data_IF_687800000585
#
_entry.id   IF_687800000585
#
_cell.length_a   1.000
_cell.length_b   1.000
_cell.length_c   1.000
_cell.angle_alpha   90.00
_cell.angle_beta   90.00
_cell.angle_gamma   90.00
#
_symmetry.space_group_name_H-M   'P 1'
#
loop_
_entity.id
_entity.type
_entity.pdbx_description
1 polymer ?
#
# COMPACT_ATOMS: atom_id res chain seq x y z
N UNK A 1 -9.70 18.76 -34.22
CA UNK A 1 -9.33 19.13 -33.58
C UNK A 1 -10.46 19.13 -32.38
N UNK A 2 -10.67 17.87 -30.92
CA UNK A 2 -11.47 17.55 -30.38
C UNK A 2 -11.06 18.13 -29.00
N UNK A 3 -11.89 19.53 -28.60
CA UNK A 3 -11.51 19.95 -27.23
C UNK A 3 -12.39 19.31 -25.97
N UNK A 4 -11.77 18.49 -24.91
CA UNK A 4 -12.50 17.34 -24.18
C UNK A 4 -12.96 18.79 -23.68
N UNK A 5 -14.10 18.82 -23.46
CA UNK A 5 -14.82 19.54 -22.63
C UNK A 5 -15.60 18.86 -21.39
N UNK A 6 -15.04 18.86 -20.53
CA UNK A 6 -15.47 18.41 -19.02
C UNK A 6 -16.99 19.27 -18.93
N UNK A 7 -17.80 17.91 -19.29
CA UNK A 7 -19.03 18.47 -18.95
C UNK A 7 -19.94 18.33 -18.03
N UNK A 8 -19.32 17.67 -16.77
CA UNK A 8 -19.56 18.04 -14.86
C UNK A 8 -18.62 17.31 -13.84
N UNK A 9 -18.55 18.59 -13.73
CA UNK A 9 -17.48 18.30 -12.35
C UNK A 9 -18.44 17.99 -10.97
N UNK A 10 -18.63 16.94 -10.29
CA UNK A 10 -19.24 16.68 -8.98
C UNK A 10 -18.42 16.98 -7.68
N UNK A 11 -18.36 17.92 -7.22
CA UNK A 11 -17.46 18.31 -5.89
C UNK A 11 -18.31 18.17 -4.44
N UNK A 12 -17.94 16.94 -3.96
CA UNK A 12 -18.42 16.56 -2.75
C UNK A 12 -17.04 16.85 -1.76
N UNK A 13 -17.51 17.81 -0.73
CA UNK A 13 -16.80 18.82 0.14
C UNK A 13 -16.52 17.81 1.67
N UNK A 14 -17.31 16.95 1.92
CA UNK A 14 -17.45 16.54 2.73
C UNK A 14 -17.27 15.04 2.70
N UNK A 15 -16.37 13.88 2.94
CA UNK A 15 -16.42 12.58 2.99
C UNK A 15 -15.21 12.72 3.51
N UNK A 16 -15.63 10.69 4.15
CA UNK A 16 -14.57 9.97 5.34
C UNK A 16 -13.99 8.97 4.36
N UNK A 17 -12.35 9.22 4.32
CA UNK A 17 -11.43 8.10 3.73
C UNK A 17 -11.09 7.40 5.21
N UNK A 18 -11.21 6.05 5.54
CA UNK A 18 -9.98 5.54 6.01
C UNK A 18 -8.68 5.09 5.42
N UNK A 19 -7.70 5.27 6.44
CA UNK A 19 -6.46 4.78 6.38
C UNK A 19 -5.99 3.98 6.69
N UNK A 20 -5.46 2.17 7.15
CA UNK A 20 -5.69 1.60 7.80
C UNK A 20 -3.71 0.80 7.29
N UNK A 21 -3.70 0.44 8.53
CA UNK A 21 -2.15 -0.30 8.63
C UNK A 21 -2.54 -1.94 8.22
N UNK A 22 -1.71 -2.64 7.54
CA UNK A 22 -1.84 -3.90 7.58
C UNK A 22 -2.24 -4.66 8.74
N UNK A 23 -1.52 -4.25 9.71
CA UNK A 23 -1.64 -4.69 11.10
C UNK A 23 -1.12 -4.06 12.27
N UNK A 24 -1.53 -4.51 13.31
CA UNK A 24 -1.33 -3.50 14.65
C UNK A 24 0.20 -2.77 14.41
N UNK A 25 -0.02 -1.38 14.62
CA UNK A 25 0.85 -0.66 14.77
C UNK A 25 1.05 0.58 15.84
N UNK A 26 1.54 1.21 15.45
CA UNK A 26 2.17 2.65 16.01
C UNK A 26 1.18 3.81 14.68
N UNK A 27 0.34 4.41 15.33
CA UNK A 27 -0.25 6.02 14.67
C UNK A 27 0.39 6.85 15.12
N UNK A 28 0.80 7.90 14.19
CA UNK A 28 1.47 8.98 14.60
C UNK A 28 0.88 10.70 14.45
N UNK A 29 -0.46 10.35 13.82
CA UNK A 29 -1.66 11.59 14.06
C UNK A 29 -2.27 11.58 15.07
N UNK A 30 -2.67 12.21 15.31
CA UNK A 30 -4.45 12.27 16.17
C UNK A 30 -5.18 12.86 15.96
N UNK A 31 -6.45 12.89 16.31
CA UNK A 31 -7.92 13.16 16.00
C UNK A 31 -7.75 14.76 16.06
N UNK A 32 -8.00 16.07 14.40
CA UNK A 32 -7.83 17.22 14.61
C UNK A 32 -6.79 17.84 14.06
N UNK A 33 -5.85 16.27 13.85
CA UNK A 33 -4.45 16.85 12.77
C UNK A 33 -4.81 17.17 11.82
N UNK A 34 -4.39 18.21 10.99
CA UNK A 34 -4.35 17.90 9.17
C UNK A 34 -3.22 17.27 8.98
N UNK A 35 -3.21 17.16 7.65
CA UNK A 35 -2.42 15.89 7.26
C UNK A 35 -2.36 16.39 5.40
N UNK A 36 -1.33 16.16 4.90
CA UNK A 36 -1.07 16.28 3.62
C UNK A 36 -0.38 14.99 2.80
N UNK A 37 -0.81 14.48 1.34
CA UNK A 37 -0.64 12.91 0.69
C UNK A 37 0.28 12.44 1.05
N UNK A 38 1.35 13.03 1.47
CA UNK A 38 2.75 12.30 1.83
C UNK A 38 3.29 12.11 3.23
N UNK A 39 1.88 12.41 3.91
CA UNK A 39 2.39 12.69 5.48
C UNK A 39 1.79 10.88 5.86
N UNK A 40 2.97 11.20 7.09
CA UNK A 40 3.21 9.38 7.55
C UNK A 40 2.25 9.19 8.59
N UNK A 41 1.13 8.73 8.46
CA UNK A 41 -0.01 8.82 9.53
C UNK A 41 0.18 7.31 10.56
N UNK A 42 1.33 6.35 9.94
CA UNK A 42 1.97 5.53 11.06
C UNK A 42 2.31 4.21 10.12
N UNK A 43 3.22 3.81 11.27
CA UNK A 43 4.02 2.41 10.59
C UNK A 43 3.49 1.08 11.93
N UNK A 44 4.00 0.23 11.05
CA UNK A 44 4.14 -1.45 11.63
C UNK A 44 5.24 -2.62 10.77
N UNK A 45 5.46 -3.35 11.34
CA UNK A 45 6.39 -4.52 10.93
C UNK A 45 5.51 -5.27 10.30
N UNK A 46 5.73 -5.56 9.22
CA UNK A 46 4.54 -6.38 8.20
C UNK A 46 5.10 -7.27 6.61
N UNK A 47 4.58 -8.83 6.59
CA UNK A 47 5.20 -9.69 6.21
C UNK A 47 4.40 -9.63 4.66
N UNK A 48 4.97 -8.98 4.01
CA UNK A 48 3.86 -9.05 2.64
C UNK A 48 3.37 -10.31 1.83
N UNK A 49 4.58 -11.21 1.92
CA UNK A 49 4.47 -12.05 0.60
C UNK A 49 4.72 -13.96 2.03
N UNK A 50 3.52 -14.58 1.59
CA UNK A 50 3.52 -15.65 2.41
C UNK A 50 3.98 -16.93 1.41
N UNK A 51 4.48 -17.75 1.47
CA UNK A 51 4.18 -18.94 -0.04
C UNK A 51 4.20 -20.65 1.63
N UNK A 52 2.92 -20.80 1.24
CA UNK A 52 2.22 -22.49 1.77
C UNK A 52 2.75 -23.35 0.86
N UNK A 53 4.01 -24.15 1.49
CA UNK A 53 4.45 -24.77 0.67
C UNK A 53 3.46 -26.55 0.69
N UNK A 54 3.82 -27.11 -0.70
CA UNK A 54 3.13 -28.20 -0.70
C UNK A 54 2.99 -29.16 -0.08
N UNK A 55 1.77 -30.02 0.20
CA UNK A 55 1.87 -30.99 0.73
C UNK A 55 3.00 -32.57 0.23
N UNK A 56 4.08 -33.10 1.47
CA UNK A 56 4.86 -33.86 0.58
C UNK A 56 6.28 -33.02 0.18
N UNK A 57 6.20 -31.47 0.39
CA UNK A 57 7.91 -30.82 1.31
C UNK A 57 8.51 -31.24 1.84
N UNK A 58 9.94 -31.54 0.87
CA UNK A 58 10.91 -32.05 2.20
C UNK A 58 11.59 -30.72 1.90
N UNK A 59 12.49 -30.22 3.40
CA UNK A 59 13.28 -29.41 3.51
C UNK A 59 14.40 -29.87 3.06
N UNK A 60 15.78 -28.89 2.58
CA UNK A 60 16.68 -29.44 2.52
C UNK A 60 17.86 -28.79 3.69
N UNK A 61 18.52 -29.42 4.70
CA UNK A 61 19.30 -29.07 5.63
C UNK A 61 18.47 -28.58 6.57
N UNK A 62 17.12 -28.76 6.97
CA UNK A 62 16.29 -27.51 8.17
C UNK A 62 16.12 -28.82 9.05
N UNK A 63 17.12 -28.39 10.50
CA UNK A 63 16.67 -29.67 11.79
C UNK A 63 16.05 -28.61 12.67
N UNK A 64 15.80 -27.30 12.47
CA UNK A 64 15.26 -26.68 13.98
C UNK A 64 13.45 -26.05 13.36
N UNK A 65 12.57 -25.13 14.46
CA UNK A 65 11.24 -24.91 14.35
C UNK A 65 11.42 -24.20 12.70
N UNK A 66 12.26 -22.90 12.90
CA UNK A 66 12.39 -22.48 11.83
C UNK A 66 13.84 -21.65 10.90
N UNK A 67 13.94 -21.64 9.92
CA UNK A 67 15.21 -21.30 9.17
C UNK A 67 15.18 -20.18 7.97
N UNK A 68 16.27 -19.40 8.24
CA UNK A 68 16.08 -18.14 7.54
C UNK A 68 16.88 -18.39 6.23
N UNK A 69 16.40 -17.94 4.68
CA UNK A 69 16.92 -17.93 3.87
C UNK A 69 17.40 -17.14 3.23
N UNK A 70 18.40 -16.80 2.05
CA UNK A 70 18.58 -15.82 1.32
C UNK A 70 17.70 -15.96 0.00
N UNK A 71 17.25 -14.84 -0.73
CA UNK A 71 16.60 -15.62 -1.94
C UNK A 71 17.39 -16.11 -3.11
N UNK A 72 17.13 -17.17 -4.28
CA UNK A 72 17.29 -17.66 -5.09
C UNK A 72 17.94 -19.26 -4.04
N UNK A 73 18.48 -19.05 -2.55
CA UNK A 73 18.41 -20.26 -2.66
C UNK A 73 17.60 -21.56 -2.22
N UNK A 74 17.99 -22.94 -2.78
CA UNK A 74 17.09 -24.00 -2.29
C UNK A 74 16.69 -24.46 -1.23
N UNK A 75 15.27 -23.94 -0.93
CA UNK A 75 14.68 -24.27 0.58
C UNK A 75 14.58 -25.76 0.89
N UNK A 76 14.13 -26.72 -0.78
CA UNK A 76 14.19 -28.23 -0.62
C UNK A 76 13.09 -28.29 -1.96
N UNK A 77 12.50 -29.17 -1.47
CA UNK A 77 11.72 -30.61 -3.10
C UNK A 77 10.79 -30.83 -2.86
N UNK A 78 9.42 -30.87 -3.89
CA UNK A 78 8.89 -31.73 -3.90
C UNK A 78 9.28 -32.62 -5.22
N UNK A 79 8.54 -33.84 -4.91
CA UNK A 79 8.70 -35.05 -5.89
C UNK A 79 10.74 -34.65 -6.17
N UNK A 80 10.64 -34.57 -7.64
CA UNK A 80 11.66 -34.16 -8.63
C UNK A 80 12.08 -32.24 -8.51
N UNK A 81 10.86 -31.59 -8.20
CA UNK A 81 11.05 -30.44 -8.58
C UNK A 81 11.91 -29.29 -7.54
N UNK A 82 12.43 -28.67 -7.55
CA UNK A 82 13.64 -27.94 -6.53
C UNK A 82 12.73 -26.90 -6.44
N UNK A 83 12.64 -26.14 -4.69
CA UNK A 83 11.78 -24.92 -4.76
C UNK A 83 12.91 -24.18 -4.38
N UNK A 84 12.99 -23.15 -4.66
CA UNK A 84 14.33 -21.81 -4.45
C UNK A 84 13.40 -20.79 -3.63
N UNK A 85 13.81 -20.45 -2.74
CA UNK A 85 13.62 -18.96 -2.22
C UNK A 85 13.19 -17.99 -2.90
N UNK A 86 12.06 -17.61 -3.29
CA UNK A 86 11.18 -16.52 -3.80
C UNK A 86 11.80 -14.84 -3.93
N UNK A 87 12.11 -15.01 -2.36
CA UNK A 87 12.45 -13.42 -1.33
C UNK A 87 13.45 -13.80 -0.42
N UNK A 88 13.94 -12.85 0.60
CA UNK A 88 15.07 -13.03 1.92
C UNK A 88 13.68 -13.63 2.49
N UNK A 89 13.68 -14.60 3.71
CA UNK A 89 12.87 -14.98 4.54
C UNK A 89 12.98 -16.24 5.22
N UNK A 90 11.84 -16.55 6.21
CA UNK A 90 12.22 -17.49 7.23
C UNK A 90 11.56 -18.81 6.51
N UNK A 91 11.87 -20.53 6.62
CA UNK A 91 10.89 -21.64 6.57
C UNK A 91 10.30 -21.40 8.24
N UNK A 92 8.97 -21.95 8.16
CA UNK A 92 8.40 -22.12 9.29
C UNK A 92 7.83 -23.69 9.54
N UNK A 93 8.28 -24.51 9.96
CA UNK A 93 7.46 -25.78 10.32
C UNK A 93 6.23 -25.69 11.13
N UNK A 94 4.55 -26.12 10.61
CA UNK A 94 3.68 -25.87 11.04
C UNK A 94 3.31 -27.04 11.67
N UNK A 95 2.62 -27.06 13.17
CA UNK A 95 2.65 -28.14 14.11
C UNK A 95 1.77 -29.35 13.72
N UNK A 96 0.76 -28.97 12.22
CA UNK A 96 0.14 -30.19 11.46
C UNK A 96 1.46 -30.89 10.80
N UNK A 97 2.27 -30.32 10.39
CA UNK A 97 3.79 -31.22 9.88
C UNK A 97 3.83 -30.48 8.37
N UNK A 98 2.76 -29.46 8.06
CA UNK A 98 2.82 -28.75 7.10
C UNK A 98 4.16 -27.50 6.73
N UNK A 99 4.57 -26.89 5.97
CA UNK A 99 5.69 -25.82 5.86
C UNK A 99 5.15 -24.49 5.86
N UNK A 100 5.90 -23.05 5.75
CA UNK A 100 5.58 -22.09 5.60
C UNK A 100 6.34 -21.02 5.30
N UNK A 101 6.89 -20.74 4.42
CA UNK A 101 7.40 -19.55 4.19
C UNK A 101 7.37 -18.12 3.72
N UNK A 102 7.87 -17.70 5.16
CA UNK A 102 7.44 -16.21 5.30
C UNK A 102 8.40 -15.23 4.47
N UNK A 103 8.37 -13.87 3.85
CA UNK A 103 9.36 -13.39 3.56
C UNK A 103 9.51 -12.12 5.15
N UNK A 104 11.07 -11.78 5.05
CA UNK A 104 11.08 -11.15 5.63
C UNK A 104 10.58 -9.75 5.80
N UNK A 105 10.39 -9.65 7.64
CA UNK A 105 9.14 -8.60 7.63
C UNK A 105 10.03 -7.35 7.26
N UNK A 106 9.06 -6.25 7.10
CA UNK A 106 9.42 -4.73 6.75
C UNK A 106 8.74 -4.38 7.41
N UNK A 107 9.62 -2.88 7.27
CA UNK A 107 8.91 -1.51 7.57
C UNK A 107 7.70 -1.00 7.00
N UNK A 108 6.38 -1.60 6.96
CA UNK A 108 5.33 -0.76 6.59
C UNK A 108 4.99 1.29 7.04
N UNK A 109 4.76 1.89 6.23
CA UNK A 109 4.37 3.10 6.58
C UNK A 109 3.52 3.11 5.26
N UNK A 110 2.57 3.88 6.74
CA UNK A 110 0.91 4.18 6.01
C UNK A 110 1.27 5.86 5.73
N UNK A 111 1.11 6.04 4.42
CA UNK A 111 0.77 7.43 3.69
C UNK A 111 -0.70 7.86 3.97
N UNK A 112 -0.90 9.09 4.43
CA UNK A 112 -2.49 10.30 4.34
C UNK A 112 -3.08 9.08 2.79
N UNK A 113 -2.36 9.53 1.67
CA UNK A 113 -3.03 9.50 0.09
C UNK A 113 -4.01 10.71 -0.25
N UNK A 114 -4.06 11.89 1.03
CA UNK A 114 -5.61 13.01 0.63
C UNK A 114 -4.96 13.61 1.77
N UNK A 115 -5.26 15.06 1.33
CA UNK A 115 -5.61 15.98 2.06
C UNK A 115 -6.22 15.98 3.04
N UNK A 116 -6.32 16.49 4.38
CA UNK A 116 -7.31 16.74 5.18
C UNK A 116 -7.42 17.03 6.60
N UNK A 117 -8.21 16.26 7.47
CA UNK A 117 -7.91 16.42 8.96
C UNK A 117 -8.82 14.92 9.31
N UNK A 118 -7.94 14.41 10.33
CA UNK A 118 -7.99 13.30 11.04
C UNK A 118 -9.28 13.76 11.90
N UNK A 119 -10.88 12.86 11.54
CA UNK A 119 -11.99 12.79 11.99
C UNK A 119 -12.19 12.05 13.38
N UNK A 120 -10.90 10.80 13.47
CA UNK A 120 -11.41 9.56 14.50
C UNK A 120 -9.95 8.95 13.54
N UNK A 121 -9.79 7.85 15.03
CA UNK A 121 -8.77 6.93 14.95
C UNK A 121 -9.08 5.44 15.95
N UNK A 122 -8.83 4.55 15.34
CA UNK A 122 -8.85 3.19 15.92
C UNK A 122 -7.16 2.71 16.11
N UNK A 123 -7.01 2.84 17.73
CA UNK A 123 -5.92 2.94 18.12
C UNK A 123 -5.17 1.80 17.23
N UNK A 124 -3.57 1.76 17.07
CA UNK A 124 -2.84 0.71 16.50
C UNK A 124 -2.62 0.15 14.88
N UNK A 125 -4.10 0.53 14.85
CA UNK A 125 -4.87 0.56 13.24
C UNK A 125 -4.98 1.14 12.28
N UNK A 126 -6.12 2.18 12.66
CA UNK A 126 -6.70 2.74 11.21
C UNK A 126 -6.95 4.50 11.74
N UNK A 127 -6.95 4.77 11.11
CA UNK A 127 -7.60 6.40 10.99
C UNK A 127 -8.40 6.90 9.81
N UNK A 128 -9.23 7.71 10.22
CA UNK A 128 -10.42 8.41 9.62
C UNK A 128 -9.98 9.55 8.84
N UNK A 129 -10.10 10.16 7.64
CA UNK A 129 -9.67 11.69 7.38
C UNK A 129 -10.84 12.19 6.92
N UNK A 130 -11.29 13.16 7.09
CA UNK A 130 -12.49 14.04 6.47
C UNK A 130 -11.79 14.97 5.43
N UNK A 131 -12.27 14.65 4.57
CA UNK A 131 -11.69 14.97 3.00
C UNK A 131 -12.27 15.68 2.11
N UNK A 132 -12.30 16.19 1.01
CA UNK A 132 -13.49 16.46 -0.08
C UNK A 132 -12.48 15.75 -1.72
N UNK A 133 -13.88 15.14 -2.26
CA UNK A 133 -13.22 14.74 -3.49
C UNK A 133 -14.07 15.60 -5.17
N UNK A 134 -13.60 15.20 -5.74
CA UNK A 134 -13.73 16.16 -6.95
C UNK A 134 -14.19 14.60 -8.09
N UNK A 135 -15.25 14.57 -8.33
CA UNK A 135 -15.29 13.50 -9.46
C UNK A 135 -15.68 13.98 -11.11
N UNK A 136 -14.24 13.63 -11.74
CA UNK A 136 -14.00 14.66 -13.20
C UNK A 136 -14.23 13.36 -14.05
N UNK A 137 -15.67 13.79 -14.99
CA UNK A 137 -16.22 12.84 -16.04
C UNK A 137 -15.73 13.03 -16.95
N UNK A 138 -14.50 12.33 -17.35
CA UNK A 138 -14.33 12.03 -18.60
C UNK A 138 -14.20 11.07 -19.64
N UNK A 139 -14.89 11.76 -20.62
CA UNK A 139 -15.08 10.62 -21.89
C UNK A 139 -13.79 10.60 -22.78
N UNK A 140 -12.38 9.27 -23.20
CA UNK A 140 -11.95 9.37 -23.68
C UNK A 140 -12.32 8.45 -24.80
N UNK A 141 -11.75 8.77 -26.18
CA UNK A 141 -12.13 7.81 -27.21
C UNK A 141 -11.06 8.43 -28.07
N UNK A 142 -9.82 7.43 -28.06
CA UNK A 142 -8.48 7.65 -29.30
C UNK A 142 -8.01 6.51 -29.52
N UNK A 143 -7.81 6.18 -30.54
CA UNK A 143 -6.65 4.36 -30.92
C UNK A 143 -5.06 4.76 -30.45
N UNK A 144 -4.76 6.19 -28.99
CA UNK A 144 -3.59 6.36 -28.63
C UNK A 144 -3.94 6.08 -27.07
N UNK A 145 -2.56 6.02 -26.65
CA UNK A 145 -2.84 6.39 -24.95
C UNK A 145 -2.11 7.85 -24.76
N UNK A 146 -2.57 8.65 -24.04
CA UNK A 146 -1.65 9.88 -23.45
C UNK A 146 -1.68 9.43 -22.06
N UNK A 147 -0.92 9.89 -21.23
CA UNK A 147 -0.47 10.22 -19.35
C UNK A 147 -0.04 11.27 -19.15
N UNK A 148 -0.90 12.05 -18.07
CA UNK A 148 -0.19 13.34 -17.80
C UNK A 148 -1.07 12.84 -16.07
N UNK A 149 -0.66 14.24 -14.98
CA UNK A 149 -0.98 14.70 -13.99
C UNK A 149 -2.08 15.82 -14.19
N UNK A 150 -2.58 15.28 -13.09
CA UNK A 150 -4.23 16.18 -12.92
C UNK A 150 -3.44 17.16 -11.97
N UNK A 151 -3.24 17.88 -12.14
CA UNK A 151 -2.64 19.66 -11.56
C UNK A 151 -3.90 20.07 -10.77
N UNK A 152 -4.41 19.71 -9.33
CA UNK A 152 -5.39 20.63 -8.77
C UNK A 152 -4.64 21.88 -7.98
N UNK A 153 -4.58 23.14 -8.84
CA UNK A 153 -4.26 24.34 -8.12
C UNK A 153 -4.76 24.55 -7.26
N UNK A 154 -4.15 25.04 -6.34
CA UNK A 154 -4.62 25.55 -4.99
C UNK A 154 -5.94 26.23 -5.10
N UNK A 155 -6.35 26.40 -3.73
CA UNK A 155 -7.85 27.25 -3.58
C UNK A 155 -7.86 29.02 -4.49
N UNK A 156 -8.78 29.48 -4.87
CA UNK A 156 -8.93 30.75 -5.30
C UNK A 156 -8.53 32.01 -4.04
N UNK A 157 -7.82 31.84 -3.22
CA UNK A 157 -7.75 32.99 -2.29
C UNK A 157 -6.22 33.54 -2.38
N UNK A 158 -5.44 32.75 -2.86
CA UNK A 158 -3.75 33.10 -3.67
C UNK A 158 -4.06 32.97 -5.21
N UNK A 159 -3.59 34.39 -5.39
CA UNK A 159 -3.16 34.60 -6.62
C UNK A 159 -2.05 33.66 -7.52
N UNK A 160 -2.99 33.68 -8.46
CA UNK A 160 -1.73 32.17 -9.65
C UNK A 160 -0.54 33.58 -9.92
N UNK A 161 0.11 32.48 -9.44
CA UNK A 161 1.61 32.79 -9.93
C UNK A 161 2.17 32.81 -11.17
N UNK A 162 2.65 33.54 -12.11
CA UNK A 162 3.13 33.44 -13.34
C UNK A 162 4.20 31.89 -13.12
N UNK A 163 4.98 32.06 -12.33
CA UNK A 163 6.19 31.00 -12.27
C UNK A 163 5.39 29.61 -11.91
N UNK A 164 4.04 28.92 -12.12
CA UNK A 164 3.32 27.97 -12.03
C UNK A 164 2.93 27.76 -13.59
N UNK A 165 3.24 28.56 -14.44
CA UNK A 165 3.02 28.65 -16.32
C UNK A 165 4.23 28.35 -16.87
N UNK A 166 5.74 28.17 -16.27
CA UNK A 166 6.90 27.99 -16.94
C UNK A 166 7.01 26.63 -16.19
#
# INVERSE_FOLDING_TARGET
MIVPVVRKITETKKIFIERALPKEGSLKVKKGSKVEPFDRLGECMYVQNELKLPKGFKPEKFRDKSKYYRAGILIGRVGKEKIKAPYNGTLWKLDEGGFIYWEEEKRYVLLSGVWGTIHDEVPAASVLIETQVRDLLFAVSTSGSASGELLVLPNPSEVLKESYLE
#
